data_IF_048952992418
#
_entry.id   IF_048952992418
#
_cell.length_a   1.000
_cell.length_b   1.000
_cell.length_c   1.000
_cell.angle_alpha   90.00
_cell.angle_beta   90.00
_cell.angle_gamma   90.00
#
_symmetry.space_group_name_H-M   'P 1'
#
loop_
_entity.id
_entity.type
_entity.pdbx_description
1 polymer ?
#
# COMPACT_ATOMS: atom_id res chain seq x y z
N UNK A 1 -35.34 3.91 32.24
CA UNK A 1 -33.90 3.54 33.00
C UNK A 1 -32.89 2.82 32.49
N UNK A 2 -33.43 1.26 32.95
CA UNK A 2 -33.21 0.55 32.60
C UNK A 2 -32.94 -0.39 30.73
N UNK A 3 -34.10 -0.17 30.74
CA UNK A 3 -34.31 -0.37 29.22
C UNK A 3 -33.72 0.59 28.22
N UNK A 4 -33.08 2.11 28.52
CA UNK A 4 -32.24 2.87 28.31
C UNK A 4 -30.84 2.11 27.99
N UNK A 5 -30.33 1.77 29.20
CA UNK A 5 -29.07 1.21 29.41
C UNK A 5 -28.77 -0.03 28.81
N UNK A 6 -30.00 -0.81 28.35
CA UNK A 6 -30.11 -2.30 28.21
C UNK A 6 -29.29 -1.97 26.31
N UNK A 7 -30.58 -1.07 25.96
CA UNK A 7 -30.29 -0.83 24.38
C UNK A 7 -28.99 0.09 24.01
N UNK A 8 -28.51 0.97 25.00
CA UNK A 8 -26.90 1.74 24.76
C UNK A 8 -26.14 0.21 25.12
N UNK A 9 -25.97 -0.41 25.27
CA UNK A 9 -25.10 -1.47 25.64
C UNK A 9 -25.18 -2.16 24.45
N UNK A 10 -26.08 -2.43 23.98
CA UNK A 10 -26.48 -3.14 22.92
C UNK A 10 -25.84 -2.31 21.28
N UNK A 11 -26.27 -1.19 21.70
CA UNK A 11 -25.51 -0.57 20.64
C UNK A 11 -24.27 -0.48 20.14
N UNK A 12 -23.34 0.18 21.45
CA UNK A 12 -21.99 0.06 21.58
C UNK A 12 -21.66 -1.30 20.89
N UNK A 13 -22.05 -2.04 21.25
CA UNK A 13 -21.58 -3.71 21.66
C UNK A 13 -21.25 -4.09 19.96
N UNK A 14 -22.85 -3.58 18.97
CA UNK A 14 -22.57 -3.51 17.52
C UNK A 14 -21.76 -3.00 16.65
N UNK A 15 -21.68 -1.72 17.34
CA UNK A 15 -20.79 -0.54 16.79
C UNK A 15 -19.25 -0.76 16.68
N UNK A 16 -18.68 -1.51 17.92
CA UNK A 16 -17.53 -1.78 18.19
C UNK A 16 -17.37 -2.91 16.82
N UNK A 17 -18.52 -4.36 17.58
CA UNK A 17 -18.14 -5.40 16.56
C UNK A 17 -18.06 -5.30 14.94
N UNK A 18 -18.62 -4.22 14.69
CA UNK A 18 -18.48 -3.55 13.22
C UNK A 18 -16.96 -2.63 13.10
N UNK A 19 -17.05 -1.98 13.69
CA UNK A 19 -15.37 -1.62 13.98
C UNK A 19 -14.38 -2.50 13.90
N UNK A 20 -14.34 -3.18 14.34
CA UNK A 20 -13.69 -4.58 14.78
C UNK A 20 -13.80 -5.45 13.27
N UNK A 21 -14.65 -5.68 12.43
CA UNK A 21 -14.48 -6.59 11.27
C UNK A 21 -14.27 -5.66 10.07
N UNK A 22 -14.58 -4.55 10.13
CA UNK A 22 -14.32 -3.43 9.34
C UNK A 22 -12.69 -3.62 9.28
N UNK A 23 -11.48 -3.55 10.46
CA UNK A 23 -10.49 -3.72 10.68
C UNK A 23 -9.62 -4.87 10.61
N UNK A 24 -10.52 -6.31 10.90
CA UNK A 24 -9.99 -6.97 10.36
C UNK A 24 -9.73 -7.24 8.65
N UNK A 25 -10.58 -6.89 7.84
CA UNK A 25 -11.27 -6.56 6.81
C UNK A 25 -9.62 -5.76 5.80
N UNK A 26 -9.82 -4.68 6.80
CA UNK A 26 -8.52 -3.59 6.09
C UNK A 26 -7.33 -4.39 6.37
N UNK A 27 -6.77 -5.20 7.17
CA UNK A 27 -5.23 -5.98 7.87
C UNK A 27 -5.14 -6.81 6.99
N UNK A 28 -5.80 -7.90 6.67
CA UNK A 28 -6.07 -8.60 5.83
C UNK A 28 -5.70 -8.12 3.91
N UNK A 29 -6.34 -7.76 3.99
CA UNK A 29 -5.79 -6.27 2.60
C UNK A 29 -4.80 -6.15 2.54
N UNK A 30 -4.06 -5.21 3.52
CA UNK A 30 -3.13 -4.66 3.79
C UNK A 30 -1.80 -5.83 4.04
N UNK A 31 -2.03 -6.94 4.52
CA UNK A 31 -1.30 -8.48 4.80
C UNK A 31 -0.74 -8.74 3.40
N UNK A 32 -2.24 -9.12 2.40
CA UNK A 32 -1.86 -9.56 1.38
C UNK A 32 -1.58 -7.97 0.27
N UNK A 33 -1.59 -7.02 0.23
CA UNK A 33 -0.94 -6.18 -0.71
C UNK A 33 0.42 -6.37 -0.35
N UNK A 34 0.91 -5.84 0.60
CA UNK A 34 2.67 -6.24 1.39
C UNK A 34 3.23 -7.03 0.79
N UNK A 35 2.60 -8.43 0.73
CA UNK A 35 3.01 -9.61 0.45
C UNK A 35 3.22 -9.85 -1.33
N UNK A 36 2.16 -9.05 -2.09
CA UNK A 36 2.10 -8.81 -3.56
C UNK A 36 3.70 -8.15 -3.79
N UNK A 37 3.32 -6.69 -3.05
CA UNK A 37 4.43 -5.69 -3.46
C UNK A 37 5.57 -6.47 -3.08
N UNK A 38 5.94 -6.39 -1.94
CA UNK A 38 7.24 -7.63 -1.53
C UNK A 38 8.03 -8.34 -2.81
N UNK A 39 6.92 -9.03 -3.36
CA UNK A 39 7.52 -10.17 -4.30
C UNK A 39 7.81 -9.32 -5.45
N UNK A 40 7.23 -8.38 -5.62
CA UNK A 40 7.62 -7.34 -6.69
C UNK A 40 9.40 -6.57 -6.31
N UNK A 41 9.37 -6.56 -5.27
CA UNK A 41 10.37 -5.64 -4.54
C UNK A 41 11.78 -6.15 -4.48
N UNK A 42 11.61 -8.22 -4.31
CA UNK A 42 12.28 -8.96 -4.72
C UNK A 42 13.16 -8.93 -5.81
N UNK A 43 11.67 -8.64 -6.34
CA UNK A 43 12.62 -8.83 -8.57
C UNK A 43 12.63 -7.03 -8.56
N UNK A 44 12.66 -6.21 -8.10
CA UNK A 44 12.87 -4.88 -8.40
C UNK A 44 14.05 -4.31 -8.22
N UNK A 45 14.92 -5.19 -6.79
CA UNK A 45 15.91 -5.01 -6.28
C UNK A 45 17.28 -6.15 -6.87
N UNK A 46 16.79 -7.04 -7.88
CA UNK A 46 17.74 -6.81 -8.94
C UNK A 46 18.25 -5.88 -10.00
N UNK A 47 17.54 -5.41 -10.07
CA UNK A 47 17.49 -4.24 -11.24
C UNK A 47 18.66 -3.22 -10.52
N UNK A 48 18.78 -2.57 -9.32
CA UNK A 48 18.88 -1.57 -8.93
C UNK A 48 20.88 -2.33 -8.72
N UNK A 49 21.20 -3.74 -8.70
CA UNK A 49 22.02 -4.04 -8.44
C UNK A 49 22.71 -4.52 -10.39
N UNK A 50 24.19 -4.52 -10.00
CA UNK A 50 24.66 -4.69 -11.45
C UNK A 50 24.98 -6.12 -11.53
N UNK A 51 24.10 -6.81 -12.71
CA UNK A 51 23.97 -8.04 -12.65
C UNK A 51 24.97 -8.74 -13.40
N UNK A 52 25.95 -9.67 -12.45
CA UNK A 52 27.31 -10.02 -12.76
C UNK A 52 27.12 -10.86 -14.12
N UNK A 53 25.83 -11.73 -14.65
CA UNK A 53 25.88 -11.97 -16.00
C UNK A 53 26.13 -11.33 -16.69
N UNK A 54 25.25 -9.69 -16.92
CA UNK A 54 25.18 -8.84 -17.73
C UNK A 54 27.20 -8.09 -17.98
N UNK A 55 27.56 -7.99 -16.76
CA UNK A 55 29.28 -7.89 -16.35
C UNK A 55 29.98 -9.09 -17.06
N UNK A 56 30.06 -10.09 -16.91
CA UNK A 56 30.31 -11.07 -17.62
C UNK A 56 30.20 -11.41 -18.87
N UNK A 57 29.20 -10.97 -19.70
CA UNK A 57 28.66 -11.23 -20.99
C UNK A 57 29.28 -9.87 -21.85
N UNK A 58 29.21 -8.84 -20.79
CA UNK A 58 30.24 -7.58 -21.51
C UNK A 58 31.36 -7.72 -21.85
N UNK A 59 32.53 -8.41 -20.39
CA UNK A 59 33.69 -8.89 -20.33
C UNK A 59 33.66 -9.91 -21.74
N UNK A 60 33.09 -11.24 -21.99
CA UNK A 60 32.73 -11.78 -22.75
C UNK A 60 33.00 -11.21 -24.37
N UNK A 61 32.02 -10.47 -24.34
CA UNK A 61 32.09 -9.32 -25.61
C UNK A 61 33.54 -8.98 -26.02
N UNK A 62 34.27 -8.05 -24.72
CA UNK A 62 35.08 -7.43 -25.14
C UNK A 62 36.51 -8.77 -25.42
N UNK A 63 36.02 -9.66 -24.87
CA UNK A 63 37.41 -10.87 -24.97
C UNK A 63 37.22 -11.40 -25.87
N UNK A 64 36.09 -11.59 -26.75
CA UNK A 64 35.71 -11.76 -28.20
C UNK A 64 36.07 -11.06 -29.40
N UNK A 65 36.09 -9.90 -28.88
CA UNK A 65 36.76 -8.60 -29.83
C UNK A 65 38.21 -8.69 -30.04
N UNK A 66 38.29 -8.51 -28.58
CA UNK A 66 39.81 -8.97 -29.05
C UNK A 66 40.81 -10.02 -29.48
N UNK A 67 39.90 -11.18 -29.26
CA UNK A 67 40.48 -12.57 -30.20
C UNK A 67 40.43 -11.95 -31.37
N UNK A 68 39.56 -11.26 -31.45
CA UNK A 68 38.64 -11.28 -33.53
C UNK A 68 40.01 -9.84 -34.04
N UNK A 69 40.35 -9.19 -33.17
CA UNK A 69 41.80 -8.41 -33.63
C UNK A 69 42.93 -8.80 -33.66
N UNK A 70 43.30 -9.99 -32.60
CA UNK A 70 44.37 -10.63 -32.58
C UNK A 70 44.21 -11.08 -33.93
N UNK A 71 43.21 -12.15 -34.39
CA UNK A 71 43.19 -12.95 -35.49
C UNK A 71 43.42 -12.30 -36.89
N UNK A 72 43.23 -11.07 -37.10
CA UNK A 72 43.12 -10.38 -37.73
C UNK A 72 44.26 -9.40 -38.25
N UNK A 73 45.51 -9.04 -36.92
CA UNK A 73 46.65 -9.57 -37.34
C UNK A 73 47.24 -7.62 -37.43
N UNK A 74 46.28 -7.14 -36.98
CA UNK A 74 46.59 -5.69 -36.40
C UNK A 74 47.08 -5.38 -35.29
N UNK A 75 47.89 -5.18 -34.99
CA UNK A 75 48.74 -4.86 -33.70
C UNK A 75 48.58 -3.14 -33.19
N UNK A 76 47.42 -3.45 -33.00
CA UNK A 76 46.89 -2.08 -32.17
C UNK A 76 47.09 -2.00 -30.58
N UNK A 77 47.56 -0.78 -29.95
CA UNK A 77 47.81 -0.96 -28.77
C UNK A 77 46.08 -0.76 -27.94
N UNK A 78 46.32 -1.95 -27.08
CA UNK A 78 44.66 -1.92 -26.91
C UNK A 78 44.69 -1.11 -25.71
N UNK A 79 43.70 -0.19 -25.97
CA UNK A 79 42.79 0.66 -24.67
C UNK A 79 41.48 0.06 -24.13
N UNK A 80 41.72 -0.24 -23.02
CA UNK A 80 41.01 -1.40 -22.09
C UNK A 80 40.30 -0.27 -21.92
N UNK A 81 38.85 -0.12 -22.27
CA UNK A 81 37.80 0.92 -22.56
C UNK A 81 37.56 0.50 -20.89
N UNK A 82 37.58 1.67 -19.83
CA UNK A 82 37.31 1.00 -18.64
C UNK A 82 35.31 0.47 -18.57
N UNK A 83 35.60 -0.61 -17.56
CA UNK A 83 33.93 -0.76 -17.36
C UNK A 83 33.20 0.02 -17.04
N UNK A 84 32.26 0.67 -18.01
CA UNK A 84 31.09 1.77 -17.46
C UNK A 84 30.78 1.13 -16.16
N UNK A 85 30.70 2.44 -15.33
CA UNK A 85 29.98 2.23 -13.43
C UNK A 85 28.30 1.85 -14.00
N UNK A 86 28.22 1.45 -12.97
CA UNK A 86 26.64 0.61 -13.23
C UNK A 86 26.07 1.67 -12.46
N UNK A 87 24.98 2.84 -13.60
CA UNK A 87 24.32 3.49 -13.24
C UNK A 87 22.89 3.24 -13.29
N UNK A 88 22.11 2.93 -12.51
CA UNK A 88 20.80 1.99 -12.60
C UNK A 88 19.50 3.01 -13.90
N UNK A 89 19.11 2.17 -14.17
CA UNK A 89 18.08 2.87 -14.77
C UNK A 89 16.93 4.17 -13.95
N UNK A 90 16.65 5.19 -14.89
CA UNK A 90 15.86 6.10 -13.96
C UNK A 90 14.44 5.57 -13.29
N UNK A 91 13.64 4.67 -14.68
CA UNK A 91 12.83 3.72 -14.34
C UNK A 91 12.59 2.73 -13.46
N UNK A 92 13.68 2.23 -13.31
CA UNK A 92 14.33 0.85 -12.01
C UNK A 92 14.36 1.72 -10.91
N UNK A 93 15.24 2.88 -10.46
CA UNK A 93 14.89 3.63 -9.61
C UNK A 93 13.39 3.89 -9.12
N UNK A 94 12.58 4.54 -10.19
CA UNK A 94 11.10 5.14 -9.74
C UNK A 94 10.35 3.98 -8.94
N UNK A 95 10.62 2.79 -9.94
CA UNK A 95 9.47 1.56 -9.43
C UNK A 95 10.25 1.51 -7.92
N UNK A 96 11.38 1.14 -7.96
CA UNK A 96 11.97 0.52 -6.15
C UNK A 96 10.90 1.73 -5.31
N UNK A 97 11.32 3.08 -5.99
CA UNK A 97 10.78 4.39 -4.94
C UNK A 97 9.27 4.25 -4.72
N UNK A 98 8.49 3.74 -5.48
CA UNK A 98 7.01 3.49 -6.00
C UNK A 98 6.70 2.51 -4.50
N UNK A 99 7.61 1.43 -4.76
CA UNK A 99 7.13 0.29 -4.36
C UNK A 99 7.41 -0.10 -2.66
N UNK A 100 8.71 0.60 -2.76
CA UNK A 100 8.90 0.77 -1.09
C UNK A 100 7.76 1.81 -0.17
N UNK A 101 7.27 2.73 -0.73
CA UNK A 101 6.50 3.79 -0.64
C UNK A 101 5.18 3.45 -0.51
N UNK A 102 4.71 2.35 -1.32
CA UNK A 102 3.68 1.24 -1.27
C UNK A 102 3.31 0.67 0.11
N UNK A 103 4.66 0.09 0.26
CA UNK A 103 4.58 -1.12 1.18
C UNK A 103 4.83 0.03 2.60
N UNK A 104 4.87 0.94 2.55
CA UNK A 104 5.25 1.56 3.89
C UNK A 104 3.90 2.26 4.36
N UNK A 105 2.93 2.58 3.43
CA UNK A 105 1.50 3.16 3.48
C UNK A 105 1.00 2.16 3.86
N UNK A 106 1.32 0.78 3.49
CA UNK A 106 0.24 -0.12 3.38
C UNK A 106 0.27 -0.78 4.88
N UNK A 107 2.00 -0.59 5.47
CA UNK A 107 2.20 -1.10 6.76
C UNK A 107 1.62 -0.05 7.94
N UNK A 108 2.15 1.21 7.47
CA UNK A 108 1.20 2.03 8.23
C UNK A 108 -0.12 1.89 8.43
N UNK A 109 -1.31 1.63 7.62
CA UNK A 109 -2.66 1.64 7.55
C UNK A 109 -2.53 0.00 8.47
N UNK A 110 -2.28 -0.59 8.14
CA UNK A 110 -2.13 -1.95 9.15
C UNK A 110 -2.11 -1.35 10.51
N UNK A 111 -0.72 -0.98 10.88
CA UNK A 111 -0.49 -0.50 12.43
C UNK A 111 -1.78 -0.13 12.89
N UNK A 112 -2.12 1.24 12.10
CA UNK A 112 -3.40 2.33 12.13
C UNK A 112 -4.40 1.41 12.76
N UNK A 113 -4.92 0.48 12.00
CA UNK A 113 -6.24 -0.30 12.13
C UNK A 113 -6.19 -1.27 13.33
N UNK A 114 -4.71 -1.81 13.49
CA UNK A 114 -4.75 -2.41 14.82
C UNK A 114 -4.72 -1.88 16.16
N UNK A 115 -4.07 -0.36 15.71
CA UNK A 115 -4.75 0.71 17.11
C UNK A 115 -5.76 1.16 17.60
N UNK A 116 -6.33 1.21 16.06
CA UNK A 116 -8.07 1.34 16.50
C UNK A 116 -8.78 0.06 17.11
N UNK A 117 -8.39 -0.95 16.70
CA UNK A 117 -8.84 -2.03 17.02
C UNK A 117 -8.54 -2.96 18.86
N UNK A 118 -7.48 -2.18 18.50
CA UNK A 118 -7.36 -2.61 20.51
C UNK A 118 -8.14 -1.43 21.24
N UNK A 119 -8.14 0.26 20.50
CA UNK A 119 -8.87 0.78 21.42
C UNK A 119 -10.10 0.78 21.49
N UNK A 120 -10.86 0.19 20.44
CA UNK A 120 -12.49 -0.64 20.53
C UNK A 120 -12.59 -1.77 22.00
N UNK A 121 -11.61 -2.61 21.43
CA UNK A 121 -11.87 -3.68 22.62
C UNK A 121 -11.29 -2.99 23.83
N UNK A 122 -10.42 -2.46 24.12
CA UNK A 122 -10.64 -1.80 25.75
C UNK A 122 -11.56 -1.09 26.12
N UNK A 123 -12.37 -0.12 25.00
CA UNK A 123 -13.49 0.16 25.80
C UNK A 123 -14.76 -0.87 25.98
N UNK A 124 -14.77 -2.01 25.34
CA UNK A 124 -15.76 -3.02 25.78
C UNK A 124 -15.48 -3.30 26.95
N UNK A 125 -14.08 -3.54 27.13
CA UNK A 125 -13.39 -4.31 28.48
C UNK A 125 -13.48 -3.57 29.30
N UNK A 126 -13.38 -2.61 29.70
CA UNK A 126 -13.68 -1.21 30.50
C UNK A 126 -15.34 -0.84 30.75
N UNK A 127 -16.41 -0.55 29.68
CA UNK A 127 -17.45 -0.75 29.72
C UNK A 127 -17.90 -2.25 30.58
N UNK A 128 -17.75 -3.38 30.39
CA UNK A 128 -18.02 -4.71 30.99
C UNK A 128 -17.98 -4.81 32.58
N UNK A 129 -16.18 -4.19 33.09
CA UNK A 129 -15.85 -4.77 33.91
C UNK A 129 -16.50 -3.74 35.27
N UNK A 130 -17.53 -2.84 35.09
CA UNK A 130 -18.26 -1.99 36.35
C UNK A 130 -19.67 -2.35 36.38
N UNK A 131 -20.00 -3.17 36.79
CA UNK A 131 -20.92 -3.18 37.69
C UNK A 131 -22.19 -1.89 37.74
N UNK A 132 -21.80 -0.70 38.40
CA UNK A 132 -22.51 0.20 38.81
C UNK A 132 -22.61 1.06 37.30
N UNK A 133 -23.70 0.95 37.23
CA UNK A 133 -24.46 1.74 35.65
C UNK A 133 -23.67 3.49 35.53
N UNK A 134 -23.77 4.20 36.24
CA UNK A 134 -23.36 5.65 36.14
C UNK A 134 -22.09 5.40 36.52
N UNK A 135 -21.07 4.57 37.31
CA UNK A 135 -19.53 4.68 37.07
C UNK A 135 -19.14 4.02 35.23
N UNK A 136 -19.67 3.38 34.92
CA UNK A 136 -19.73 2.79 33.44
C UNK A 136 -19.86 4.16 32.62
N UNK A 137 -21.03 4.69 33.08
CA UNK A 137 -21.67 5.74 31.39
C UNK A 137 -20.90 7.07 31.97
N UNK A 138 -20.11 7.25 33.18
CA UNK A 138 -19.07 8.62 33.35
C UNK A 138 -17.72 8.12 32.94
N UNK A 139 -17.25 7.26 32.55
CA UNK A 139 -15.91 6.63 32.04
C UNK A 139 -16.49 6.88 30.57
N UNK A 140 -17.22 6.11 29.92
CA UNK A 140 -17.76 6.39 28.77
C UNK A 140 -17.74 7.42 28.14
N UNK A 141 -18.59 8.50 28.64
CA UNK A 141 -18.72 9.46 28.25
C UNK A 141 -17.09 10.62 28.57
N UNK A 142 -16.40 10.29 28.96
CA UNK A 142 -15.21 11.29 29.08
C UNK A 142 -14.19 10.21 28.50
N UNK A 143 -14.26 9.18 27.77
CA UNK A 143 -13.50 8.70 27.01
C UNK A 143 -13.94 8.93 25.88
N UNK A 144 -15.65 9.33 25.37
CA UNK A 144 -15.99 9.88 24.16
C UNK A 144 -15.87 11.50 23.64
N UNK A 145 -15.63 12.24 25.45
CA UNK A 145 -14.60 13.73 24.78
C UNK A 145 -13.33 13.32 24.32
N UNK A 146 -13.02 12.25 25.05
CA UNK A 146 -11.38 11.74 24.60
C UNK A 146 -11.46 11.93 23.59
N UNK A 147 -11.59 10.62 22.86
CA UNK A 147 -11.91 10.34 21.42
C UNK A 147 -12.43 11.57 20.13
N UNK A 148 -13.55 12.63 20.54
CA UNK A 148 -13.57 13.69 20.00
C UNK A 148 -12.64 14.71 20.43
N UNK A 149 -11.89 14.48 21.62
CA UNK A 149 -10.67 15.96 21.91
C UNK A 149 -9.25 15.53 20.66
N UNK A 150 -9.23 13.91 20.66
CA UNK A 150 -8.11 13.21 20.13
C UNK A 150 -8.54 13.58 18.28
N UNK A 151 -9.73 13.93 18.26
CA UNK A 151 -10.00 13.31 16.55
C UNK A 151 -9.87 12.07 15.77
N UNK A 152 -9.86 11.39 16.73
CA UNK A 152 -10.05 9.63 16.60
C UNK A 152 -10.68 9.29 15.09
N UNK A 153 -11.72 10.11 15.21
CA UNK A 153 -12.24 9.90 13.58
C UNK A 153 -11.65 10.54 12.64
N UNK A 154 -10.77 11.38 12.47
CA UNK A 154 -10.06 11.96 11.61
C UNK A 154 -9.44 10.07 10.97
N UNK A 155 -8.38 9.63 12.65
CA UNK A 155 -7.87 8.73 12.31
C UNK A 155 -8.37 7.36 11.17
N UNK A 156 -9.57 7.12 12.22
CA UNK A 156 -10.31 6.12 11.36
C UNK A 156 -10.77 6.98 9.64
N UNK A 157 -10.78 7.74 9.77
CA UNK A 157 -11.23 8.02 8.45
C UNK A 157 -10.10 8.20 7.26
N UNK A 158 -9.25 8.18 7.97
CA UNK A 158 -7.19 7.68 7.36
C UNK A 158 -6.94 6.62 6.52
N UNK A 159 -7.39 5.58 7.29
CA UNK A 159 -6.92 3.98 7.41
C UNK A 159 -7.41 3.78 5.87
N UNK A 160 -8.76 3.60 5.29
CA UNK A 160 -8.81 3.32 3.71
C UNK A 160 -8.43 4.25 2.83
N UNK A 161 -7.97 5.77 3.02
CA UNK A 161 -7.28 6.44 2.45
C UNK A 161 -5.96 6.24 2.16
N UNK A 162 -5.13 6.06 3.09
CA UNK A 162 -3.55 5.20 3.42
C UNK A 162 -3.84 4.07 2.42
N UNK A 163 -5.11 3.26 2.74
CA UNK A 163 -4.57 1.64 1.64
C UNK A 163 -4.69 2.18 0.08
N UNK A 164 -5.93 2.66 -0.16
CA UNK A 164 -6.29 3.67 -1.61
C UNK A 164 -4.81 3.87 -2.17
N UNK A 165 -3.84 5.15 -1.66
CA UNK A 165 -2.95 5.49 -1.60
C UNK A 165 -1.83 4.32 -1.69
N UNK A 166 -1.76 3.60 -1.08
CA UNK A 166 -1.01 2.19 -1.00
C UNK A 166 -1.00 1.85 -2.73
N UNK A 167 -2.00 1.49 -2.74
CA UNK A 167 -2.56 0.54 -3.88
C UNK A 167 -2.30 1.49 -5.22
N UNK A 168 -2.80 2.75 -5.13
CA UNK A 168 -2.52 3.67 -6.51
C UNK A 168 -1.18 3.38 -7.01
N UNK A 169 -0.27 3.84 -5.65
CA UNK A 169 1.31 3.74 -5.82
C UNK A 169 1.95 2.63 -6.55
N UNK A 170 1.25 1.61 -5.76
CA UNK A 170 1.65 -0.14 -6.12
C UNK A 170 1.87 -0.30 -7.90
N UNK A 171 0.18 -0.17 -8.43
CA UNK A 171 -0.27 0.20 -10.04
C UNK A 171 0.94 1.58 -11.08
N UNK A 172 1.02 2.23 -10.02
CA UNK A 172 1.94 3.10 -10.64
C UNK A 172 3.45 2.49 -11.05
N UNK A 173 3.45 1.84 -9.91
CA UNK A 173 5.15 1.40 -9.77
C UNK A 173 5.34 0.17 -11.16
N UNK A 174 3.88 -0.28 -11.15
CA UNK A 174 4.02 -1.58 -11.85
C UNK A 174 3.75 -1.36 -13.23
N UNK A 175 3.31 0.09 -13.47
CA UNK A 175 3.37 0.57 -15.06
C UNK A 175 4.83 0.99 -15.86
N UNK A 176 5.53 1.37 -14.60
CA UNK A 176 6.70 1.79 -14.61
C UNK A 176 7.52 0.66 -14.77
N UNK A 177 7.85 -0.07 -14.34
CA UNK A 177 8.22 -1.73 -14.48
C UNK A 177 8.35 -2.47 -15.49
N UNK A 178 7.04 -2.28 -15.83
CA UNK A 178 6.79 -2.46 -17.41
C UNK A 178 7.34 -1.93 -18.92
N UNK A 179 7.31 -0.48 -18.62
CA UNK A 179 7.93 0.33 -19.88
C UNK A 179 9.00 -0.60 -20.34
N UNK A 180 10.65 -0.74 -19.61
CA UNK A 180 11.31 -1.05 -20.29
C UNK A 180 11.08 -2.47 -21.36
N UNK A 181 10.13 -3.72 -20.19
CA UNK A 181 10.26 -4.81 -20.64
C UNK A 181 9.45 -5.20 -21.96
N UNK A 182 7.79 -4.90 -22.33
CA UNK A 182 6.95 -4.62 -23.38
C UNK A 182 5.48 -3.75 -23.09
N UNK A 183 5.84 -3.36 -24.49
CA UNK A 183 4.49 -1.95 -24.33
C UNK A 183 3.49 -2.78 -24.15
N UNK A 184 3.21 -3.69 -24.62
CA UNK A 184 1.95 -4.25 -25.19
C UNK A 184 1.32 -5.25 -23.64
N UNK A 185 2.40 -5.46 -22.74
CA UNK A 185 2.09 -5.70 -21.41
C UNK A 185 1.74 -4.82 -20.58
N UNK A 186 2.53 -3.78 -20.71
CA UNK A 186 2.27 -2.69 -20.31
C UNK A 186 0.88 -1.85 -20.69
N UNK A 187 0.77 -1.48 -21.86
CA UNK A 187 -0.72 -0.65 -22.08
C UNK A 187 -2.24 -1.75 -21.92
N UNK A 188 -2.00 -2.94 -21.73
CA UNK A 188 -2.85 -4.32 -21.24
C UNK A 188 -3.26 -3.81 -19.49
N UNK A 189 -1.98 -3.41 -19.15
CA UNK A 189 -2.19 -3.53 -17.47
C UNK A 189 -2.74 -2.25 -17.31
N UNK A 190 -1.87 -0.96 -17.61
CA UNK A 190 -2.55 -0.05 -17.79
C UNK A 190 -3.49 0.20 -17.81
N UNK A 191 -4.66 -0.04 -19.12
CA UNK A 191 -6.12 -0.30 -19.28
C UNK A 191 -6.66 -0.63 -18.74
N UNK A 192 -6.71 -2.21 -17.95
CA UNK A 192 -7.18 -2.35 -16.51
C UNK A 192 -7.36 -1.66 -15.31
N UNK A 193 -6.35 -1.06 -15.19
CA UNK A 193 -5.98 -0.19 -14.15
C UNK A 193 -6.87 1.34 -14.45
N UNK A 194 -6.65 1.62 -15.29
CA UNK A 194 -7.74 2.52 -15.88
C UNK A 194 -8.83 2.90 -15.79
N UNK A 195 -9.68 1.38 -16.10
CA UNK A 195 -10.86 1.05 -16.26
C UNK A 195 -11.42 0.50 -14.62
N UNK A 196 -10.43 0.14 -13.65
CA UNK A 196 -10.67 0.33 -11.98
C UNK A 196 -10.90 1.16 -11.44
N UNK A 197 -10.02 2.40 -11.78
CA UNK A 197 -10.11 3.71 -11.50
C UNK A 197 -11.12 4.41 -11.81
N UNK A 198 -11.31 4.23 -12.75
CA UNK A 198 -12.77 4.80 -13.82
C UNK A 198 -13.74 4.48 -12.75
N UNK A 199 -13.94 3.13 -12.54
CA UNK A 199 -15.20 2.92 -11.69
C UNK A 199 -15.16 2.97 -10.26
N UNK A 200 -14.06 3.32 -9.60
CA UNK A 200 -14.22 4.08 -8.91
C UNK A 200 -14.35 5.30 -8.54
N UNK A 201 -13.79 6.43 -9.90
CA UNK A 201 -14.13 7.49 -9.47
C UNK A 201 -15.91 7.82 -9.36
N UNK A 202 -16.70 7.10 -10.52
CA UNK A 202 -17.78 6.90 -10.85
C UNK A 202 -18.55 6.76 -9.37
N UNK A 203 -18.06 5.44 -8.45
CA UNK A 203 -18.83 5.26 -7.53
C UNK A 203 -18.17 6.30 -6.42
N UNK A 204 -17.22 6.83 -6.44
CA UNK A 204 -16.95 7.92 -5.29
C UNK A 204 -17.68 9.38 -5.84
N UNK A 205 -17.96 9.61 -7.08
CA UNK A 205 -18.27 11.14 -7.54
C UNK A 205 -20.16 10.79 -7.62
N UNK A 206 -20.69 9.70 -7.57
CA UNK A 206 -22.14 9.29 -8.20
C UNK A 206 -22.99 10.04 -6.88
N UNK A 207 -22.87 9.47 -5.11
CA UNK A 207 -23.17 10.05 -4.53
C UNK A 207 -23.56 12.34 -4.31
N UNK A 208 -22.26 12.52 -5.26
CA UNK A 208 -22.27 13.81 -5.23
C UNK A 208 -23.49 14.38 -6.19
N UNK A 209 -24.31 13.67 -7.16
CA UNK A 209 -24.74 14.07 -8.01
C UNK A 209 -26.56 13.65 -8.01
N UNK A 210 -26.56 12.24 -6.97
CA UNK A 210 -27.73 11.31 -6.69
C UNK A 210 -27.95 11.25 -5.36
N UNK A 211 -28.77 12.38 -4.55
CA UNK A 211 -28.92 12.05 -3.37
C UNK A 211 -29.35 10.62 -2.49
N UNK A 212 -30.07 9.99 -3.50
CA UNK A 212 -30.75 8.72 -3.55
C UNK A 212 -29.84 7.55 -3.29
N UNK A 213 -28.51 7.49 -3.63
CA UNK A 213 -27.60 6.37 -3.65
C UNK A 213 -27.02 5.81 -2.22
N UNK A 214 -27.14 4.38 -2.60
CA UNK A 214 -27.00 3.67 -1.53
C UNK A 214 -25.64 3.47 -0.80
N UNK A 215 -24.75 3.78 -2.13
CA UNK A 215 -23.56 3.65 -2.08
C UNK A 215 -22.51 4.89 -1.11
N UNK A 216 -23.04 4.93 0.13
CA UNK A 216 -22.29 6.20 0.69
C UNK A 216 -20.75 5.79 0.95
N UNK A 217 -19.92 6.30 0.42
CA UNK A 217 -18.60 6.39 0.32
C UNK A 217 -18.03 7.55 1.62
N UNK A 218 -17.18 7.28 2.29
CA UNK A 218 -16.72 8.06 3.90
C UNK A 218 -16.18 9.22 3.36
N UNK A 219 -16.02 9.86 2.27
CA UNK A 219 -16.06 11.32 1.53
C UNK A 219 -16.98 12.03 1.15
N UNK A 220 -18.35 11.62 0.76
CA UNK A 220 -19.43 12.26 1.29
C UNK A 220 -20.60 11.79 1.97
#
# INVERSE_FOLDING_TARGET
WTIYLTEAKKYDKSLVESWKDNMTGILIFSGLLSAVVTAFIVEAYKTLQTDSGNTTNQLLTQISLQLAQISSGSNGTLTVSPVPQFVPSKSALACNILWFTSLSFSLCCALVAILVGQWAQDFLHFADKHSAPVVGARIISYLYYGIRRFNMHTMVAMIPLLLHTSLFLFFAGLIAFLIPINVVVMAVSAAVFAIFTMIYLVLTVLPLFYLECPYRTPLS
#
